data_IF_042575353699
#
_entry.id   IF_042575353699
#
_cell.length_a   1.000
_cell.length_b   1.000
_cell.length_c   1.000
_cell.angle_alpha   90.00
_cell.angle_beta   90.00
_cell.angle_gamma   90.00
#
_symmetry.space_group_name_H-M   'P 1'
#
loop_
_entity.id
_entity.type
_entity.pdbx_description
1 polymer ?
#
# COMPACT_ATOMS: atom_id res chain seq x y z
N UNK A 1 -21.95 18.31 -33.43
CA UNK A 1 -23.44 18.86 -33.61
C UNK A 1 -23.79 18.01 -32.45
N UNK A 2 -24.58 16.71 -32.53
CA UNK A 2 -24.81 15.97 -31.41
C UNK A 2 -25.22 16.12 -30.06
N UNK A 3 -23.61 16.12 -29.53
CA UNK A 3 -23.44 16.51 -28.19
C UNK A 3 -24.36 17.71 -27.75
N UNK A 4 -23.98 18.70 -28.60
CA UNK A 4 -24.08 20.29 -28.10
C UNK A 4 -26.08 20.01 -28.30
N UNK A 5 -26.46 19.55 -29.19
CA UNK A 5 -27.76 19.24 -29.38
C UNK A 5 -28.59 18.79 -28.19
N UNK A 6 -28.03 17.83 -27.59
CA UNK A 6 -28.26 17.11 -26.55
C UNK A 6 -28.63 17.99 -24.87
N UNK A 7 -27.66 19.20 -25.18
CA UNK A 7 -27.16 20.40 -24.15
C UNK A 7 -28.85 21.06 -23.84
N UNK A 8 -29.09 21.42 -25.44
CA UNK A 8 -29.96 22.44 -25.89
C UNK A 8 -31.59 21.83 -25.65
N UNK A 9 -31.84 20.36 -25.68
CA UNK A 9 -32.54 19.66 -25.77
C UNK A 9 -33.41 19.36 -24.23
N UNK A 10 -31.83 19.34 -23.23
CA UNK A 10 -32.64 18.79 -22.03
C UNK A 10 -32.84 20.12 -21.35
N UNK A 11 -31.69 21.20 -21.34
CA UNK A 11 -32.04 22.23 -21.34
C UNK A 11 -33.55 23.22 -21.85
N UNK A 12 -34.43 22.82 -23.03
CA UNK A 12 -35.13 23.08 -23.13
C UNK A 12 -36.87 22.38 -22.75
N UNK A 13 -36.07 20.99 -22.36
CA UNK A 13 -37.35 20.24 -21.76
C UNK A 13 -37.61 20.83 -20.31
N UNK A 14 -36.67 21.02 -19.68
CA UNK A 14 -36.25 21.28 -18.17
C UNK A 14 -37.45 22.49 -18.20
N UNK A 15 -37.12 23.53 -18.93
CA UNK A 15 -37.87 24.55 -19.04
C UNK A 15 -39.25 24.90 -19.24
N UNK A 16 -39.36 23.90 -20.61
CA UNK A 16 -41.12 24.53 -21.07
C UNK A 16 -41.54 23.36 -21.21
N UNK A 17 -41.53 22.32 -19.88
CA UNK A 17 -42.51 21.34 -19.46
C UNK A 17 -42.34 21.21 -18.27
N UNK A 18 -43.70 21.18 -17.15
CA UNK A 18 -43.68 21.33 -16.09
C UNK A 18 -43.07 19.91 -15.25
N UNK A 19 -43.56 18.83 -16.04
CA UNK A 19 -42.79 17.52 -15.86
C UNK A 19 -41.85 17.20 -16.30
N UNK A 20 -41.52 18.10 -17.33
CA UNK A 20 -40.06 17.36 -18.06
C UNK A 20 -38.61 16.87 -17.52
N UNK A 21 -38.66 17.69 -16.07
CA UNK A 21 -36.91 17.48 -15.19
C UNK A 21 -37.66 15.52 -15.19
N UNK A 22 -39.08 15.57 -14.60
CA UNK A 22 -39.27 14.04 -13.47
C UNK A 22 -39.27 12.80 -14.94
N UNK A 23 -39.56 13.35 -16.14
CA UNK A 23 -40.15 12.64 -17.12
C UNK A 23 -38.51 12.21 -17.58
N UNK A 24 -37.56 13.08 -18.00
CA UNK A 24 -36.56 13.07 -18.44
C UNK A 24 -35.37 12.16 -17.24
N UNK A 25 -35.84 12.53 -16.09
CA UNK A 25 -34.81 11.65 -15.15
C UNK A 25 -35.46 10.06 -15.13
N UNK A 26 -36.74 9.48 -15.03
CA UNK A 26 -37.55 8.23 -15.44
C UNK A 26 -36.68 8.27 -16.42
N UNK A 27 -36.73 8.53 -17.79
CA UNK A 27 -36.31 7.97 -18.95
C UNK A 27 -34.99 7.49 -19.16
N UNK A 28 -34.30 8.41 -18.30
CA UNK A 28 -32.62 7.89 -18.14
C UNK A 28 -32.27 7.13 -17.58
N UNK A 29 -33.54 6.90 -16.52
CA UNK A 29 -33.25 5.27 -15.53
C UNK A 29 -33.69 4.23 -16.16
N UNK A 30 -34.73 4.47 -17.05
CA UNK A 30 -34.80 3.16 -17.73
C UNK A 30 -34.14 2.66 -18.80
N UNK A 31 -33.08 4.05 -19.55
CA UNK A 31 -31.82 3.59 -20.66
C UNK A 31 -30.94 2.95 -19.72
N UNK A 32 -30.79 3.53 -18.99
CA UNK A 32 -28.99 3.57 -18.34
C UNK A 32 -30.02 1.98 -17.22
N UNK A 33 -30.82 1.44 -17.26
CA UNK A 33 -30.98 -0.06 -16.74
C UNK A 33 -30.92 -1.03 -17.69
N UNK A 34 -31.78 -0.78 -19.02
CA UNK A 34 -31.09 -1.61 -20.00
C UNK A 34 -30.21 -1.83 -20.65
N UNK A 35 -29.20 -0.85 -20.43
CA UNK A 35 -27.84 -0.68 -21.15
C UNK A 35 -27.05 -1.66 -20.03
N UNK A 36 -27.55 -1.54 -18.59
CA UNK A 36 -26.67 -2.25 -17.84
C UNK A 36 -27.20 -3.72 -17.99
N UNK A 37 -28.62 -4.46 -17.38
CA UNK A 37 -28.92 -5.78 -18.00
C UNK A 37 -28.68 -6.25 -18.98
N UNK A 38 -28.13 -5.22 -20.38
CA UNK A 38 -27.06 -6.13 -21.16
C UNK A 38 -26.00 -6.09 -21.21
N UNK A 39 -25.06 -5.25 -20.35
CA UNK A 39 -23.86 -5.48 -19.74
C UNK A 39 -23.99 -6.93 -18.84
N UNK A 40 -24.96 -6.93 -17.75
CA UNK A 40 -25.14 -7.65 -17.32
C UNK A 40 -25.07 -9.27 -17.70
N UNK A 41 -25.76 -9.43 -18.47
CA UNK A 41 -26.35 -10.25 -19.50
C UNK A 41 -24.62 -11.14 -20.35
N UNK A 42 -23.77 -10.09 -20.71
CA UNK A 42 -22.78 -10.05 -21.45
C UNK A 42 -21.93 -11.03 -20.47
N UNK A 43 -21.71 -10.45 -18.93
CA UNK A 43 -20.92 -10.42 -17.97
C UNK A 43 -20.85 -12.04 -17.99
N UNK A 44 -22.42 -11.74 -16.70
CA UNK A 44 -22.79 -13.14 -16.61
C UNK A 44 -23.15 -14.52 -17.50
N UNK A 45 -22.89 -14.11 -18.65
CA UNK A 45 -22.62 -15.50 -19.47
C UNK A 45 -21.52 -16.45 -19.48
N UNK A 46 -20.21 -15.84 -18.57
CA UNK A 46 -19.27 -16.30 -18.28
C UNK A 46 -19.54 -17.66 -17.06
N UNK A 47 -19.21 -18.84 -16.57
CA UNK A 47 -19.03 -19.46 -15.96
C UNK A 47 -17.91 -19.12 -15.15
N UNK A 48 -16.88 -19.56 -15.99
CA UNK A 48 -15.46 -19.56 -16.08
C UNK A 48 -14.73 -18.13 -15.09
N UNK A 49 -14.34 -18.15 -13.24
CA UNK A 49 -14.21 -16.98 -12.62
C UNK A 49 -13.24 -16.17 -13.49
N UNK A 50 -12.15 -16.77 -14.21
CA UNK A 50 -11.34 -15.64 -15.03
C UNK A 50 -11.65 -14.95 -16.17
N UNK A 51 -12.89 -15.40 -16.97
CA UNK A 51 -13.38 -15.01 -17.93
C UNK A 51 -14.28 -13.71 -17.50
N UNK A 52 -15.49 -14.38 -16.31
CA UNK A 52 -16.14 -13.64 -15.90
C UNK A 52 -15.37 -11.93 -15.15
N UNK A 53 -14.07 -12.26 -14.71
CA UNK A 53 -13.38 -11.29 -13.95
C UNK A 53 -12.79 -10.21 -15.41
N UNK A 54 -12.68 -11.23 -16.49
CA UNK A 54 -12.29 -10.41 -17.66
C UNK A 54 -13.78 -9.48 -18.77
N UNK A 55 -14.47 -10.47 -18.80
CA UNK A 55 -15.85 -9.42 -19.29
C UNK A 55 -16.19 -8.17 -18.15
N UNK A 56 -16.30 -8.56 -17.14
CA UNK A 56 -16.69 -7.39 -16.11
C UNK A 56 -15.72 -6.41 -16.28
N UNK A 57 -14.24 -6.43 -16.23
CA UNK A 57 -13.25 -5.33 -16.46
C UNK A 57 -13.65 -4.64 -17.88
N UNK A 58 -13.71 -5.42 -18.80
CA UNK A 58 -14.03 -4.85 -20.16
C UNK A 58 -15.42 -3.82 -20.20
N UNK A 59 -16.32 -4.49 -19.42
CA UNK A 59 -17.65 -3.65 -19.01
C UNK A 59 -18.00 -2.52 -18.63
N UNK A 60 -16.68 -2.55 -17.30
CA UNK A 60 -16.66 -1.59 -16.26
C UNK A 60 -16.05 -0.47 -16.70
N UNK A 61 -14.86 -0.52 -17.77
CA UNK A 61 -13.79 0.27 -18.33
C UNK A 61 -14.64 1.30 -18.86
N UNK A 62 -15.30 0.74 -19.98
CA UNK A 62 -16.36 1.37 -21.03
C UNK A 62 -17.01 2.43 -19.70
N UNK A 63 -18.38 1.62 -19.11
CA UNK A 63 -19.21 2.07 -18.08
C UNK A 63 -18.52 3.64 -17.39
N UNK A 64 -17.80 3.14 -16.84
CA UNK A 64 -17.07 4.07 -15.24
C UNK A 64 -16.37 5.07 -16.24
N UNK A 65 -15.83 5.15 -17.48
CA UNK A 65 -15.40 6.07 -18.40
C UNK A 65 -16.99 7.65 -19.03
N UNK A 66 -18.13 5.96 -19.07
CA UNK A 66 -19.23 6.82 -19.47
C UNK A 66 -19.92 7.97 -18.37
N UNK A 67 -19.58 6.88 -16.83
CA UNK A 67 -20.24 8.19 -15.59
C UNK A 67 -19.41 9.37 -15.33
N UNK A 68 -18.57 9.94 -15.93
CA UNK A 68 -17.98 11.21 -15.73
C UNK A 68 -18.55 11.82 -17.31
N UNK A 69 -18.80 11.48 -18.23
CA UNK A 69 -19.19 11.99 -19.23
C UNK A 69 -20.88 12.38 -19.56
N UNK A 70 -21.59 11.11 -19.43
CA UNK A 70 -23.25 11.05 -19.15
C UNK A 70 -23.66 12.15 -18.75
N UNK A 71 -23.07 12.45 -17.44
CA UNK A 71 -23.66 13.62 -16.36
C UNK A 71 -23.74 15.14 -16.87
N UNK A 72 -22.94 15.25 -17.90
CA UNK A 72 -22.13 16.80 -18.40
C UNK A 72 -23.89 17.16 -19.37
N UNK A 73 -24.38 16.90 -20.29
CA UNK A 73 -25.43 17.41 -20.50
C UNK A 73 -26.69 17.58 -20.22
N UNK A 74 -26.93 16.57 -19.12
CA UNK A 74 -27.85 16.67 -17.78
C UNK A 74 -27.77 17.66 -16.81
N UNK A 75 -26.48 18.73 -16.54
CA UNK A 75 -26.11 19.63 -15.55
C UNK A 75 -27.43 20.46 -15.25
N UNK A 76 -28.67 20.97 -16.34
CA UNK A 76 -29.84 21.45 -16.07
C UNK A 76 -30.70 20.81 -15.37
N UNK A 77 -30.80 19.38 -15.35
CA UNK A 77 -31.94 18.76 -14.72
C UNK A 77 -31.26 18.57 -13.71
N UNK A 78 -30.35 17.99 -13.13
CA UNK A 78 -29.29 18.40 -11.94
C UNK A 78 -30.11 19.86 -11.10
N UNK A 79 -29.54 20.96 -11.63
CA UNK A 79 -30.22 21.76 -11.36
C UNK A 79 -31.87 22.28 -10.29
N UNK A 80 -32.20 21.77 -11.70
CA UNK A 80 -33.97 21.91 -11.37
C UNK A 80 -34.54 20.65 -10.34
N UNK A 81 -33.81 19.84 -10.00
CA UNK A 81 -34.30 18.54 -9.53
C UNK A 81 -33.43 19.31 -8.05
N UNK A 82 -32.67 19.53 -7.78
CA UNK A 82 -32.02 20.29 -6.59
C UNK A 82 -32.75 21.43 -5.95
N UNK A 83 -33.35 22.34 -6.92
CA UNK A 83 -34.22 23.22 -6.66
C UNK A 83 -33.16 24.43 -6.13
N UNK A 84 -34.07 25.77 -5.54
CA UNK A 84 -33.16 27.09 -5.21
C UNK A 84 -32.26 27.71 -3.93
N UNK A 85 -31.85 25.71 -3.37
CA UNK A 85 -30.82 26.33 -2.74
C UNK A 85 -29.43 25.30 -3.28
N UNK A 86 -29.40 25.11 -4.47
CA UNK A 86 -28.05 24.26 -5.08
C UNK A 86 -27.11 25.40 -6.51
N UNK A 87 -28.20 26.96 -6.49
CA UNK A 87 -27.46 27.66 -7.84
C UNK A 87 -26.22 28.23 -6.77
N UNK A 88 -25.41 28.40 -5.95
CA UNK A 88 -24.57 28.55 -5.64
C UNK A 88 -23.00 27.60 -5.51
N UNK A 89 -23.32 26.05 -5.77
CA UNK A 89 -22.07 25.52 -5.75
C UNK A 89 -21.76 25.10 -6.69
N UNK A 90 -20.78 25.36 -7.27
CA UNK A 90 -19.97 24.16 -8.96
C UNK A 90 -20.69 23.44 -8.53
N UNK A 91 -21.11 22.27 -9.45
CA UNK A 91 -21.75 21.16 -8.90
C UNK A 91 -20.97 20.12 -9.57
N UNK A 92 -19.96 19.81 -8.80
CA UNK A 92 -18.64 18.44 -8.52
C UNK A 92 -19.57 17.42 -9.51
N UNK A 93 -19.42 16.69 -10.63
CA UNK A 93 -19.42 16.00 -11.25
C UNK A 93 -19.60 14.45 -10.50
N UNK A 94 -18.88 14.82 -9.46
CA UNK A 94 -19.18 13.31 -8.54
C UNK A 94 -20.17 13.26 -7.70
N UNK A 95 -20.78 14.68 -7.39
CA UNK A 95 -21.93 14.65 -6.87
C UNK A 95 -23.46 14.50 -7.57
N UNK A 96 -23.07 14.37 -8.96
CA UNK A 96 -24.06 14.23 -9.72
C UNK A 96 -24.96 12.95 -9.43
N UNK A 97 -26.48 13.82 -9.78
CA UNK A 97 -27.46 12.75 -9.87
C UNK A 97 -27.74 11.59 -10.77
N UNK A 98 -27.06 11.51 -11.86
CA UNK A 98 -27.01 11.17 -12.74
C UNK A 98 -25.79 10.03 -12.56
N UNK A 99 -24.74 10.60 -12.40
CA UNK A 99 -23.58 9.37 -12.06
C UNK A 99 -23.77 8.94 -10.53
N UNK A 100 -24.56 9.20 -9.66
CA UNK A 100 -24.91 8.39 -8.43
C UNK A 100 -26.45 7.12 -9.02
N UNK A 101 -26.85 7.94 -9.82
CA UNK A 101 -27.80 6.19 -10.31
C UNK A 101 -27.46 5.64 -11.35
N UNK A 102 -26.49 5.67 -12.10
CA UNK A 102 -25.83 4.71 -12.83
C UNK A 102 -24.87 4.06 -12.23
N UNK A 103 -24.17 4.37 -11.25
CA UNK A 103 -23.10 3.97 -10.24
C UNK A 103 -23.84 2.39 -9.07
N UNK A 104 -25.19 3.33 -8.77
CA UNK A 104 -26.01 2.60 -7.96
C UNK A 104 -27.01 1.38 -8.41
N UNK A 105 -27.19 1.44 -9.94
CA UNK A 105 -27.76 0.42 -10.64
C UNK A 105 -26.66 -0.46 -11.06
N UNK A 106 -25.41 0.17 -11.46
CA UNK A 106 -24.39 -1.13 -11.66
C UNK A 106 -24.22 -1.58 -10.41
N UNK A 107 -24.31 -1.32 -9.01
CA UNK A 107 -23.69 -1.84 -8.21
C UNK A 107 -25.05 -2.87 -7.78
N UNK A 108 -26.35 -2.87 -8.09
CA UNK A 108 -27.31 -3.03 -7.19
C UNK A 108 -27.63 -4.39 -8.43
N UNK A 109 -27.20 -4.47 -9.94
CA UNK A 109 -27.49 -5.37 -10.95
C UNK A 109 -26.32 -6.34 -10.92
N UNK A 110 -25.38 -6.12 -11.54
CA UNK A 110 -24.05 -6.66 -11.37
C UNK A 110 -23.31 -6.84 -10.36
N UNK A 111 -22.29 -5.41 -9.63
CA UNK A 111 -21.44 -5.70 -9.09
C UNK A 111 -21.62 -6.70 -7.50
N UNK A 112 -23.04 -5.98 -7.20
CA UNK A 112 -23.24 -7.16 -5.52
C UNK A 112 -23.50 -8.13 -5.70
N UNK A 113 -23.62 -8.72 -6.44
CA UNK A 113 -23.76 -10.23 -7.24
C UNK A 113 -22.34 -11.08 -7.05
N UNK A 114 -21.56 -10.27 -7.47
CA UNK A 114 -20.38 -11.35 -8.08
C UNK A 114 -19.17 -10.66 -7.31
N UNK A 115 -19.16 -9.44 -6.56
CA UNK A 115 -17.80 -9.26 -6.08
C UNK A 115 -17.04 -9.86 -5.32
N UNK A 116 -17.25 -11.05 -4.02
CA UNK A 116 -17.05 -12.24 -3.70
C UNK A 116 -15.67 -12.77 -4.92
N UNK A 117 -16.41 -13.07 -5.80
CA UNK A 117 -15.86 -14.41 -7.24
C UNK A 117 -14.93 -12.81 -7.54
N UNK A 118 -15.17 -12.02 -8.41
CA UNK A 118 -13.93 -10.99 -8.28
C UNK A 118 -13.47 -10.42 -7.62
N UNK A 119 -13.56 -10.43 -6.49
CA UNK A 119 -12.61 -10.40 -5.32
C UNK A 119 -11.46 -11.40 -5.44
N UNK A 120 -12.17 -12.59 -4.97
CA UNK A 120 -11.05 -13.81 -5.08
C UNK A 120 -10.38 -13.69 -6.48
N UNK A 121 -10.70 -13.74 -7.17
CA UNK A 121 -10.06 -13.62 -9.08
C UNK A 121 -8.98 -12.68 -8.50
N UNK A 122 -9.55 -11.74 -7.98
CA UNK A 122 -7.86 -10.53 -8.23
C UNK A 122 -7.14 -11.02 -7.20
N UNK A 123 -7.23 -11.52 -6.27
CA UNK A 123 -6.18 -12.22 -4.77
C UNK A 123 -5.71 -13.46 -5.62
N UNK A 124 -6.03 -14.17 -6.33
CA UNK A 124 -5.62 -15.32 -6.97
C UNK A 124 -4.56 -14.96 -8.34
N UNK A 125 -4.80 -13.61 -9.15
CA UNK A 125 -3.87 -12.95 -10.22
C UNK A 125 -2.62 -12.26 -9.10
N UNK A 126 -2.99 -11.45 -7.91
CA UNK A 126 -2.12 -10.99 -7.04
C UNK A 126 -1.35 -12.23 -6.50
N UNK A 127 -1.80 -13.21 -5.91
CA UNK A 127 -0.86 -14.29 -5.96
C UNK A 127 0.15 -14.92 -6.93
N UNK A 128 -0.22 -15.07 -7.71
CA UNK A 128 0.32 -15.45 -9.06
C UNK A 128 1.42 -14.76 -9.19
N UNK A 129 1.16 -13.16 -9.58
CA UNK A 129 2.33 -12.03 -9.99
C UNK A 129 3.39 -12.17 -8.82
N UNK A 130 3.15 -12.94 -7.67
CA UNK A 130 4.03 -12.80 -6.45
C UNK A 130 5.30 -13.97 -6.04
N UNK A 131 4.91 -15.26 -7.11
CA UNK A 131 5.13 -16.09 -7.65
C UNK A 131 6.13 -15.99 -9.48
N UNK A 132 6.25 -14.35 -9.70
CA UNK A 132 6.32 -14.12 -10.92
C UNK A 132 5.38 -14.78 -12.14
N UNK A 133 3.92 -14.56 -11.97
CA UNK A 133 3.91 -14.64 -13.51
C UNK A 133 2.53 -13.46 -13.55
N UNK A 134 3.19 -12.68 -14.72
CA UNK A 134 2.73 -11.57 -15.19
C UNK A 134 1.21 -11.53 -15.83
N UNK A 135 0.22 -10.81 -15.69
CA UNK A 135 -1.22 -10.54 -15.39
C UNK A 135 -1.36 -9.63 -16.06
N UNK A 136 -2.56 -8.99 -16.61
CA UNK A 136 -3.08 -7.77 -17.51
C UNK A 136 -3.39 -6.63 -15.74
N UNK A 137 -2.67 -6.22 -15.31
CA UNK A 137 -3.23 -5.11 -14.22
C UNK A 137 -4.18 -4.32 -13.42
N UNK A 138 -4.76 -4.30 -15.18
CA UNK A 138 -6.07 -3.30 -14.99
C UNK A 138 -7.13 -4.62 -14.31
N UNK A 139 -6.82 -5.87 -14.32
CA UNK A 139 -7.99 -6.99 -13.61
C UNK A 139 -8.14 -6.71 -12.70
N UNK A 140 -6.96 -6.50 -11.61
CA UNK A 140 -6.93 -6.00 -10.50
C UNK A 140 -7.00 -4.99 -9.98
N UNK A 141 -6.64 -3.80 -10.90
CA UNK A 141 -7.46 -2.09 -10.73
C UNK A 141 -8.78 -1.60 -10.79
N UNK A 142 -9.45 -2.32 -11.38
CA UNK A 142 -10.66 -1.98 -12.16
C UNK A 142 -11.55 -2.84 -10.72
N UNK A 143 -11.27 -3.82 -10.29
CA UNK A 143 -12.12 -4.37 -9.10
C UNK A 143 -11.92 -3.64 -7.84
N UNK A 144 -10.80 -2.72 -7.44
CA UNK A 144 -10.00 -1.70 -6.71
C UNK A 144 -11.10 -0.66 -7.08
N UNK A 145 -10.98 -0.07 -8.25
CA UNK A 145 -11.95 0.73 -8.77
C UNK A 145 -13.30 0.82 -8.39
N UNK A 146 -14.13 -0.89 -8.95
CA UNK A 146 -15.50 -0.75 -8.50
C UNK A 146 -15.75 -0.57 -6.70
N UNK A 147 -14.99 -1.09 -6.23
CA UNK A 147 -14.76 -1.38 -4.66
C UNK A 147 -15.09 0.19 -3.84
N UNK A 148 -13.89 0.99 -4.85
CA UNK A 148 -13.44 2.45 -4.55
C UNK A 148 -15.12 3.16 -4.44
N UNK A 149 -15.36 3.00 -5.81
CA UNK A 149 -16.55 4.05 -6.90
C UNK A 149 -18.41 3.66 -6.77
N UNK A 150 -18.08 2.41 -6.30
CA UNK A 150 -19.75 1.81 -5.60
C UNK A 150 -20.29 1.66 -4.17
N UNK A 151 -19.21 2.31 -3.38
CA UNK A 151 -19.92 2.75 -2.29
C UNK A 151 -21.14 3.20 -1.98
N UNK A 152 -22.12 2.95 -2.03
CA UNK A 152 -22.83 4.11 -1.26
C UNK A 152 -22.89 4.49 0.19
N UNK A 153 -22.35 4.48 0.68
CA UNK A 153 -22.15 5.27 2.55
C UNK A 153 -21.67 6.93 1.78
N UNK A 154 -22.52 7.72 1.98
CA UNK A 154 -22.34 8.61 1.88
C UNK A 154 -21.30 9.40 3.02
N UNK A 155 -21.10 9.39 4.23
CA UNK A 155 -20.34 9.19 5.56
C UNK A 155 -18.75 8.72 4.86
N UNK A 156 -19.19 7.74 4.84
CA UNK A 156 -17.85 6.92 4.20
C UNK A 156 -17.33 6.24 2.91
N UNK A 157 -16.91 6.98 2.02
CA UNK A 157 -16.85 6.44 0.69
C UNK A 157 -16.09 5.46 0.13
N UNK A 158 -15.01 4.90 1.10
CA UNK A 158 -14.34 3.84 1.04
C UNK A 158 -14.40 2.82 2.09
N UNK A 159 -15.35 2.49 3.03
CA UNK A 159 -15.93 1.40 3.51
C UNK A 159 -15.76 -0.08 3.23
N UNK A 160 -16.60 -0.12 2.04
CA UNK A 160 -16.41 -1.43 1.26
C UNK A 160 -15.65 -1.61 0.57
N UNK A 161 -14.58 -0.73 0.30
CA UNK A 161 -13.21 -0.62 -0.56
C UNK A 161 -12.43 -1.09 1.07
N UNK A 162 -12.29 -0.95 2.21
CA UNK A 162 -11.51 -0.96 3.85
C UNK A 162 -12.06 -2.46 4.15
N UNK A 163 -13.08 -2.69 3.90
CA UNK A 163 -14.02 -3.74 4.70
C UNK A 163 -13.77 -5.47 3.73
N UNK A 164 -13.41 -5.30 2.18
CA UNK A 164 -13.61 -6.11 1.74
C UNK A 164 -12.11 -6.42 0.66
N UNK A 165 -12.13 -5.51 -0.03
CA UNK A 165 -10.74 -5.21 -0.67
C UNK A 165 -9.49 -5.24 -0.52
N UNK A 166 -9.17 -4.31 0.67
CA UNK A 166 -8.16 -3.88 0.99
C UNK A 166 -8.23 -5.16 2.16
N UNK A 167 -9.06 -5.02 3.07
CA UNK A 167 -8.60 -6.90 4.01
C UNK A 167 -8.50 -7.65 3.31
N UNK A 168 -9.11 -8.30 2.29
CA UNK A 168 -8.40 -9.14 1.34
C UNK A 168 -6.81 -9.32 0.87
N UNK A 169 -6.87 -8.26 0.36
CA UNK A 169 -5.66 -8.12 -0.37
C UNK A 169 -4.35 -8.08 1.46
N UNK A 170 -4.61 -7.27 1.87
CA UNK A 170 -3.97 -7.59 3.84
C UNK A 170 -3.66 -9.18 4.17
N UNK A 171 -4.78 -10.07 3.99
CA UNK A 171 -4.82 -11.18 4.48
C UNK A 171 -4.09 -11.99 3.56
N UNK A 172 -4.36 -11.83 2.08
CA UNK A 172 -3.72 -12.63 1.54
C UNK A 172 -2.19 -12.43 1.32
N UNK A 173 -1.85 -11.19 2.03
CA UNK A 173 -0.56 -10.75 1.74
C UNK A 173 0.20 -11.52 2.95
N UNK A 174 -0.28 -11.31 4.11
CA UNK A 174 0.10 -11.98 5.18
C UNK A 174 0.21 -13.58 4.90
N UNK A 175 -0.99 -13.89 4.52
CA UNK A 175 -1.18 -15.61 4.39
C UNK A 175 0.39 -15.98 3.76
N UNK A 176 0.70 -15.14 2.11
CA UNK A 176 1.25 -15.71 1.66
C UNK A 176 3.18 -15.82 2.92
N UNK A 177 3.48 -14.56 3.05
CA UNK A 177 4.38 -14.67 3.97
C UNK A 177 4.30 -15.50 5.12
N UNK A 178 3.62 -15.43 5.88
CA UNK A 178 3.61 -16.37 6.92
C UNK A 178 3.93 -18.03 6.33
N UNK A 179 3.86 -18.67 4.97
CA UNK A 179 4.37 -19.73 4.59
C UNK A 179 5.98 -19.48 3.63
N UNK A 180 6.04 -18.39 3.25
CA UNK A 180 6.84 -18.45 2.22
C UNK A 180 8.27 -17.59 2.89
N UNK A 181 7.71 -17.06 4.21
CA UNK A 181 9.22 -16.02 5.10
C UNK A 181 10.16 -17.30 6.11
N UNK A 182 9.34 -18.11 6.26
CA UNK A 182 9.92 -19.43 7.59
C UNK A 182 10.76 -20.23 6.48
N UNK A 183 9.88 -20.70 5.23
CA UNK A 183 10.45 -21.73 4.35
C UNK A 183 12.18 -21.49 3.78
N UNK A 184 12.17 -19.61 3.77
CA UNK A 184 13.65 -19.33 2.70
C UNK A 184 14.07 -19.12 3.39
N UNK A 185 14.07 -18.83 5.27
CA UNK A 185 14.90 -18.24 5.79
C UNK A 185 15.52 -19.61 6.57
N UNK A 186 15.03 -20.79 6.95
CA UNK A 186 15.42 -22.25 6.74
C UNK A 186 16.46 -22.25 5.79
N UNK A 187 16.31 -22.43 4.85
CA UNK A 187 17.02 -23.12 3.67
C UNK A 187 18.30 -22.29 3.02
N UNK A 188 18.11 -20.46 3.61
CA UNK A 188 18.90 -19.56 2.76
C UNK A 188 20.21 -18.97 3.81
N UNK A 189 19.35 -19.36 5.21
CA UNK A 189 19.87 -18.72 6.44
C UNK A 189 19.51 -16.90 6.40
N UNK A 190 20.11 -16.39 7.96
CA UNK A 190 19.65 -15.03 8.21
C UNK A 190 20.00 -13.90 7.38
N UNK A 191 21.24 -14.13 7.01
CA UNK A 191 21.67 -12.85 6.06
C UNK A 191 21.35 -12.86 4.86
N UNK A 192 20.73 -14.24 3.85
CA UNK A 192 20.12 -13.89 2.51
C UNK A 192 18.89 -13.64 2.94
N UNK A 193 18.05 -13.79 4.03
CA UNK A 193 16.92 -13.86 4.72
C UNK A 193 16.49 -11.90 4.67
N UNK A 194 17.14 -11.85 5.12
CA UNK A 194 17.49 -9.94 5.55
C UNK A 194 17.32 -9.10 3.88
N UNK A 195 18.33 -9.78 2.97
CA UNK A 195 18.33 -9.64 1.58
C UNK A 195 16.96 -9.58 1.06
N UNK A 196 16.34 -10.77 1.47
CA UNK A 196 15.00 -11.21 0.89
C UNK A 196 14.06 -10.54 1.27
N UNK A 197 13.83 -10.19 2.80
CA UNK A 197 12.95 -9.43 3.46
C UNK A 197 13.07 -7.50 2.92
N UNK A 198 14.05 -7.12 2.61
CA UNK A 198 14.26 -6.01 2.35
C UNK A 198 13.61 -5.96 0.89
N UNK A 199 13.90 -6.78 -0.38
CA UNK A 199 13.63 -6.84 -1.85
C UNK A 199 12.02 -7.08 -1.60
N UNK A 200 11.60 -8.18 -1.00
CA UNK A 200 9.80 -7.91 -0.76
C UNK A 200 9.30 -6.70 -0.29
N UNK A 201 9.98 -6.43 0.47
CA UNK A 201 9.59 -5.00 1.16
C UNK A 201 9.24 -3.83 -0.11
N UNK A 202 10.27 -4.04 -0.63
CA UNK A 202 10.39 -3.12 -2.19
C UNK A 202 9.15 -3.18 -2.89
N UNK A 203 8.76 -4.58 -3.22
CA UNK A 203 8.20 -4.96 -4.11
C UNK A 203 6.87 -4.94 -3.88
N UNK A 204 6.42 -5.62 -2.48
CA UNK A 204 4.93 -4.92 -2.21
C UNK A 204 4.79 -3.05 -2.43
N UNK A 205 5.63 -2.98 -1.66
CA UNK A 205 5.28 -1.08 -1.86
C UNK A 205 5.09 -0.45 -3.39
N UNK A 206 6.16 -1.07 -4.58
CA UNK A 206 5.46 -0.94 -5.13
C UNK A 206 3.95 -1.41 -5.99
N UNK A 207 3.82 -2.87 -5.34
CA UNK A 207 2.52 -3.21 -5.78
C UNK A 207 1.52 -2.80 -5.29
N UNK A 208 1.49 -2.40 -3.86
CA UNK A 208 0.65 -1.45 -3.11
C UNK A 208 0.16 -0.23 -4.01
N UNK A 209 1.07 0.77 -4.29
CA UNK A 209 1.03 1.90 -5.14
C UNK A 209 0.13 1.18 -6.13
N UNK A 210 0.64 0.63 -7.12
CA UNK A 210 -0.40 0.24 -8.01
C UNK A 210 -1.66 -0.90 -8.02
N UNK A 211 -1.96 -1.01 -6.54
CA UNK A 211 -3.05 -1.78 -6.31
C UNK A 211 -3.85 -1.73 -5.51
N UNK A 212 -3.46 -0.85 -4.65
CA UNK A 212 -4.68 -0.48 -3.76
C UNK A 212 -4.96 1.15 -4.11
N UNK A 213 -5.87 1.91 -3.09
CA UNK A 213 -6.28 2.98 -3.65
C UNK A 213 -5.08 3.87 -3.16
N UNK A 214 -4.51 4.96 -3.64
CA UNK A 214 -3.61 5.89 -3.61
C UNK A 214 -4.43 7.54 -3.69
N UNK A 215 -5.68 7.89 -4.22
CA UNK A 215 -6.15 8.67 -4.62
C UNK A 215 -6.78 9.80 -3.76
N UNK A 216 -7.34 9.06 -2.63
CA UNK A 216 -8.07 9.52 -1.54
C UNK A 216 -7.25 9.43 -0.35
N UNK A 217 -7.17 10.67 0.38
CA UNK A 217 -6.39 10.26 1.85
C UNK A 217 -6.95 9.50 2.60
N UNK A 218 -6.15 7.94 2.22
CA UNK A 218 -6.36 6.52 2.62
C UNK A 218 -4.98 6.07 2.81
N UNK A 219 -4.76 5.39 4.39
CA UNK A 219 -3.85 4.68 4.58
C UNK A 219 -3.45 3.53 4.08
N UNK A 220 -3.94 3.01 3.21
CA UNK A 220 -3.37 1.67 2.60
C UNK A 220 -2.79 1.11 2.39
N UNK A 221 -1.54 1.90 1.93
CA UNK A 221 -0.47 1.31 1.32
C UNK A 221 0.27 1.72 2.96
N UNK A 222 0.27 2.51 3.55
CA UNK A 222 1.18 2.58 5.08
C UNK A 222 0.18 1.09 5.56
N UNK A 223 -1.31 1.03 5.89
CA UNK A 223 -1.20 -0.02 6.59
C UNK A 223 -0.75 -1.44 5.81
N UNK A 224 -0.76 -2.15 4.68
CA UNK A 224 -0.16 -3.03 3.69
C UNK A 224 1.35 -3.01 4.17
N UNK A 225 2.04 -1.70 4.07
CA UNK A 225 3.78 -1.80 4.45
C UNK A 225 3.85 -2.39 6.01
N UNK A 226 3.10 -1.99 6.88
CA UNK A 226 2.65 -2.41 8.32
C UNK A 226 2.64 -4.07 8.48
N UNK A 227 1.85 -4.45 7.94
CA UNK A 227 1.62 -5.73 7.67
C UNK A 227 2.96 -7.04 7.30
N UNK A 228 3.18 -5.93 6.13
CA UNK A 228 4.66 -7.04 5.49
C UNK A 228 5.60 -6.66 6.12
N UNK A 229 5.66 -5.56 7.02
CA UNK A 229 7.14 -5.40 7.99
C UNK A 229 6.47 -6.60 8.85
N UNK A 230 5.48 -6.76 9.45
CA UNK A 230 5.10 -7.41 10.83
C UNK A 230 5.09 -8.78 10.35
N UNK A 231 4.81 -9.14 9.35
CA UNK A 231 4.91 -10.29 8.73
C UNK A 231 6.48 -11.35 8.16
N UNK A 232 7.32 -10.36 7.53
CA UNK A 232 8.79 -10.43 6.86
C UNK A 232 9.60 -10.21 8.05
N UNK A 233 9.22 -8.87 9.44
CA UNK A 233 10.59 -8.61 9.65
C UNK A 233 10.23 -8.50 11.14
N UNK A 234 9.31 -8.24 12.35
CA UNK A 234 8.77 -8.20 13.33
C UNK A 234 8.76 -9.91 13.37
N UNK A 235 7.97 -10.50 12.89
CA UNK A 235 8.11 -12.14 13.20
C UNK A 235 9.31 -12.65 13.51
N UNK A 236 10.50 -12.15 12.76
CA UNK A 236 11.85 -13.27 12.69
C UNK A 236 13.14 -12.31 13.37
N UNK A 237 12.62 -10.80 14.03
CA UNK A 237 13.27 -10.08 14.79
C UNK A 237 14.57 -10.52 15.48
N UNK A 238 14.20 -11.99 16.23
CA UNK A 238 15.11 -11.90 17.57
C UNK A 238 15.91 -12.91 16.72
N UNK A 239 15.59 -13.98 15.44
CA UNK A 239 16.72 -14.28 14.84
C UNK A 239 17.78 -13.55 14.20
N UNK A 240 17.40 -12.38 13.76
CA UNK A 240 17.77 -11.54 13.03
C UNK A 240 18.67 -10.94 13.90
N UNK A 241 18.48 -10.46 15.06
CA UNK A 241 19.34 -9.62 16.10
C UNK A 241 20.41 -10.42 16.72
N UNK A 242 20.25 -11.60 16.84
CA UNK A 242 21.21 -12.90 17.23
C UNK A 242 22.23 -12.89 16.59
N UNK A 243 21.92 -12.34 15.21
CA UNK A 243 23.64 -12.07 14.04
C UNK A 243 24.11 -11.22 14.22
N UNK A 244 23.67 -9.83 15.58
CA UNK A 244 23.75 -8.38 15.17
C UNK A 244 25.17 -8.50 15.73
N UNK A 245 25.66 -9.18 17.37
CA UNK A 245 26.51 -9.05 18.00
C UNK A 245 28.42 -9.31 17.06
N UNK A 246 28.03 -11.37 16.56
CA UNK A 246 28.85 -11.47 15.24
C UNK A 246 29.10 -10.45 14.47
N UNK A 247 28.10 -9.55 13.72
CA UNK A 247 28.36 -8.74 12.52
C UNK A 247 29.15 -7.42 12.87
N UNK A 248 29.27 -7.04 14.44
CA UNK A 248 29.86 -6.19 14.68
C UNK A 248 31.54 -6.19 15.23
N UNK A 249 31.42 -7.75 15.22
CA UNK A 249 32.76 -8.15 15.62
C UNK A 249 33.75 -8.36 14.75
N UNK A 250 33.40 -8.68 13.50
CA UNK A 250 33.70 -8.74 12.52
C UNK A 250 33.51 -7.75 11.19
N UNK A 251 33.40 -6.57 11.68
CA UNK A 251 33.09 -5.37 10.92
C UNK A 251 32.45 -5.68 9.85
N UNK A 252 31.31 -6.36 9.74
CA UNK A 252 30.56 -6.33 8.37
C UNK A 252 29.59 -5.27 8.35
N UNK A 253 30.41 -4.30 7.51
CA UNK A 253 28.94 -2.89 7.75
C UNK A 253 27.85 -3.16 7.03
N UNK A 254 28.28 -3.38 6.27
CA UNK A 254 27.06 -3.40 4.22
C UNK A 254 26.00 -4.86 5.32
N UNK A 255 26.26 -5.47 6.25
CA UNK A 255 25.14 -6.32 6.51
C UNK A 255 24.29 -5.68 7.73
N UNK A 256 25.19 -5.12 8.41
CA UNK A 256 24.67 -4.33 9.61
C UNK A 256 23.69 -3.22 8.88
N UNK A 257 24.23 -2.43 8.10
CA UNK A 257 23.09 -1.35 7.43
C UNK A 257 22.00 -2.06 7.06
N UNK A 258 22.20 -2.99 6.77
CA UNK A 258 21.09 -4.10 6.06
C UNK A 258 19.94 -4.21 7.10
N UNK A 259 20.49 -4.79 8.31
CA UNK A 259 20.11 -4.74 9.49
C UNK A 259 19.17 -4.06 10.25
N UNK A 260 20.08 -2.79 10.18
CA UNK A 260 19.63 -1.49 11.00
C UNK A 260 18.11 -1.00 10.19
N UNK A 261 18.80 -1.22 8.24
CA UNK A 261 17.28 -0.49 7.84
C UNK A 261 15.85 -1.26 7.95
N UNK A 262 15.99 -3.21 8.21
CA UNK A 262 14.91 -3.62 8.54
C UNK A 262 14.45 -3.24 10.01
N UNK A 263 15.49 -3.02 11.10
CA UNK A 263 14.92 -3.49 12.45
C UNK A 263 14.56 -2.06 12.73
N UNK A 264 14.74 -0.78 11.96
CA UNK A 264 13.90 0.78 12.26
C UNK A 264 12.66 0.66 11.83
N UNK A 265 12.24 -0.23 10.63
CA UNK A 265 10.80 -0.49 10.56
C UNK A 265 10.19 -0.83 11.86
N UNK A 266 10.56 -1.81 12.65
CA UNK A 266 10.26 -2.02 13.82
C UNK A 266 9.77 -1.45 14.91
N UNK A 267 9.31 -1.26 15.61
CA UNK A 267 8.84 -0.70 17.15
C UNK A 267 10.05 -1.03 18.11
N UNK A 268 10.94 -0.20 18.75
CA UNK A 268 12.06 -0.69 19.69
C UNK A 268 12.41 -1.61 19.05
N UNK A 269 13.10 -1.75 17.78
CA UNK A 269 13.94 -2.63 17.14
C UNK A 269 15.25 -2.59 16.97
N UNK A 270 15.28 -1.24 17.44
CA UNK A 270 16.96 -1.20 17.37
C UNK A 270 17.60 -1.11 18.57
N UNK A 271 16.63 -0.89 19.53
CA UNK A 271 17.39 -0.98 20.90
C UNK A 271 18.21 -2.30 21.11
N UNK A 272 18.30 -3.16 20.48
CA UNK A 272 19.11 -4.68 21.15
C UNK A 272 20.09 -4.25 20.53
N UNK A 273 20.62 -2.97 19.31
CA UNK A 273 21.26 -3.32 18.13
C UNK A 273 22.15 -2.12 19.05
N UNK A 274 21.61 -0.75 19.69
CA UNK A 274 22.52 -0.09 20.46
C UNK A 274 23.38 -0.65 21.35
N UNK A 275 22.10 -1.61 22.18
CA UNK A 275 23.13 -2.32 23.28
C UNK A 275 24.09 -2.94 22.94
N UNK A 276 24.51 -3.68 21.82
CA UNK A 276 25.39 -4.54 21.76
C UNK A 276 26.31 -4.06 20.70
N UNK A 277 26.41 -3.14 20.48
CA UNK A 277 27.01 -1.90 20.01
C UNK A 277 28.28 -1.03 21.26
N UNK A 278 27.58 -0.65 21.95
CA UNK A 278 27.80 -0.19 23.46
C UNK A 278 28.77 -1.22 24.17
N UNK A 279 28.52 -2.14 24.53
CA UNK A 279 28.45 -4.10 25.17
C UNK A 279 29.83 -3.63 24.31
N UNK A 280 29.73 -4.06 22.96
CA UNK A 280 31.26 -4.23 21.79
C UNK A 280 32.24 -3.49 22.34
N UNK A 281 31.85 -2.25 21.87
CA UNK A 281 32.85 -1.02 22.46
C UNK A 281 33.38 -1.03 23.80
N UNK A 282 32.58 -1.10 24.94
CA UNK A 282 32.99 -1.13 26.67
C UNK A 282 33.79 -2.67 26.37
N UNK A 283 33.67 -4.00 26.01
CA UNK A 283 34.43 -4.50 26.38
C UNK A 283 35.94 -4.67 25.49
N UNK A 284 35.87 -4.45 23.95
CA UNK A 284 37.19 -3.90 23.26
C UNK A 284 38.00 -2.90 23.91
N UNK A 285 37.77 -1.45 24.60
CA UNK A 285 38.29 -1.32 25.17
C UNK A 285 38.90 -1.52 26.43
N UNK A 286 38.59 -2.34 27.11
CA UNK A 286 38.82 -3.20 28.35
C UNK A 286 39.75 -4.38 27.76
N UNK A 287 39.61 -5.04 26.61
CA UNK A 287 41.11 -5.50 26.35
C UNK A 287 42.24 -5.04 25.73
N UNK A 288 42.01 -3.93 24.92
CA UNK A 288 42.75 -2.93 24.48
C UNK A 288 43.69 -2.36 25.85
N UNK A 289 42.84 -1.84 26.98
CA UNK A 289 43.66 -1.60 27.95
C UNK A 289 44.36 -2.35 29.10
N UNK A 290 43.97 -3.43 28.98
CA UNK A 290 44.51 -5.04 29.40
C UNK A 290 45.76 -5.46 28.95
N UNK A 291 45.66 -5.31 27.10
CA UNK A 291 46.42 -5.56 26.84
C UNK A 291 48.03 -4.87 26.69
N UNK A 292 47.55 -3.17 27.04
CA UNK A 292 48.53 -2.07 27.17
C UNK A 292 48.85 -2.19 28.24
N UNK A 293 48.38 -2.61 29.32
CA UNK A 293 48.96 -2.51 30.13
C UNK A 293 50.26 -1.95 31.50
N UNK A 294 51.08 -2.69 30.31
CA UNK A 294 52.53 -2.93 30.68
C UNK A 294 53.51 -1.67 30.04
N UNK A 295 52.72 -1.29 28.87
CA UNK A 295 53.42 -0.21 27.86
C UNK A 295 52.52 1.54 28.80
N UNK A 296 51.57 1.47 29.26
CA UNK A 296 50.18 2.74 29.85
C UNK A 296 52.04 3.07 30.91
N UNK A 297 51.89 2.44 31.67
CA UNK A 297 53.25 2.96 32.45
C UNK A 297 54.21 3.55 32.16
N UNK A 298 54.76 3.69 31.15
CA UNK A 298 56.07 3.80 30.54
C UNK A 298 55.70 4.73 29.31
N UNK A 299 54.57 4.36 28.53
CA UNK A 299 54.16 5.76 27.25
C UNK A 299 52.85 6.02 27.60
N UNK A 300 52.59 7.27 27.57
CA UNK A 300 51.10 7.83 27.95
C UNK A 300 50.88 8.41 26.02
N UNK A 301 51.78 8.43 25.46
CA UNK A 301 51.35 9.05 23.83
C UNK A 301 51.11 7.55 23.26
N UNK A 302 51.26 6.17 23.26
CA UNK A 302 51.00 5.64 22.75
C UNK A 302 49.45 4.69 23.24
N UNK A 303 49.35 5.12 24.59
CA UNK A 303 48.21 4.75 25.04
C UNK A 303 46.69 5.99 24.85
N UNK A 304 47.12 6.79 24.26
CA UNK A 304 46.58 7.57 23.67
C UNK A 304 46.14 7.96 22.40
N UNK A 305 47.01 7.14 21.57
CA UNK A 305 47.09 7.00 19.99
C UNK A 305 46.19 5.45 19.70
N UNK A 306 46.11 4.30 20.98
CA UNK A 306 45.27 3.49 20.60
C UNK A 306 44.08 3.75 20.99
N UNK A 307 43.54 4.37 22.10
CA UNK A 307 42.35 4.66 22.38
C UNK A 307 41.80 5.69 20.74
N UNK A 308 42.74 6.59 20.96
CA UNK A 308 42.52 7.08 19.37
C UNK A 308 42.00 6.14 18.13
N UNK A 309 42.96 5.82 17.85
CA UNK A 309 42.54 4.34 17.12
C UNK A 309 41.36 3.72 17.41
N UNK A 310 41.26 3.12 18.31
CA UNK A 310 39.70 2.61 18.50
C UNK A 310 38.43 3.55 18.15
N UNK A 311 38.48 4.50 18.70
CA UNK A 311 37.58 5.51 18.49
C UNK A 311 37.04 5.86 17.05
N UNK A 312 38.23 5.65 16.42
CA UNK A 312 38.46 6.02 15.00
C UNK A 312 37.50 4.57 14.28
N UNK A 313 38.24 3.47 14.57
CA UNK A 313 37.28 2.27 14.28
C UNK A 313 36.24 2.05 14.30
N UNK A 314 35.63 2.62 15.54
CA UNK A 314 34.08 2.70 16.14
C UNK A 314 33.34 3.56 15.21
N UNK A 315 34.36 4.55 15.25
CA UNK A 315 33.08 5.81 14.50
C UNK A 315 33.07 5.35 13.10
N UNK A 316 33.73 5.00 12.20
CA UNK A 316 33.61 4.86 10.76
C UNK A 316 32.65 3.51 10.61
N UNK A 317 32.94 2.42 11.88
CA UNK A 317 31.51 1.36 11.59
C UNK A 317 30.27 2.09 11.55
N UNK A 318 29.85 3.41 12.75
CA UNK A 318 29.05 3.87 13.44
C UNK A 318 28.65 4.52 12.12
N UNK A 319 29.55 5.09 10.89
CA UNK A 319 29.01 5.69 9.76
C UNK A 319 28.79 5.15 8.24
N UNK A 320 29.90 3.95 8.87
CA UNK A 320 29.09 3.14 7.40
C UNK A 320 27.90 2.16 7.21
N UNK A 321 27.61 1.70 8.89
CA UNK A 321 26.81 0.54 9.08
C UNK A 321 25.16 1.09 9.46
N UNK A 322 25.55 2.52 10.50
CA UNK A 322 24.03 2.90 10.83
C UNK A 322 24.25 4.20 10.12
N UNK A 323 24.71 4.82 9.43
CA UNK A 323 24.77 6.12 8.63
C UNK A 323 24.56 7.15 9.74
N UNK A 324 25.74 7.29 10.43
CA UNK A 324 26.14 8.24 11.11
C UNK A 324 24.43 8.68 12.11
N UNK A 325 23.47 7.44 12.35
CA UNK A 325 22.17 7.80 13.34
C UNK A 325 22.45 8.57 14.80
N UNK A 326 21.67 9.53 14.61
CA UNK A 326 21.96 9.94 16.39
C UNK A 326 22.05 8.99 17.21
N UNK A 327 21.04 8.21 17.38
CA UNK A 327 20.86 7.27 18.29
C UNK A 327 21.99 6.31 18.76
N UNK A 328 22.86 5.95 17.72
CA UNK A 328 24.05 5.36 17.53
C UNK A 328 25.04 5.74 18.02
N UNK A 329 25.39 6.87 17.44
CA UNK A 329 26.07 7.94 17.83
C UNK A 329 26.07 8.39 19.38
N UNK A 330 25.41 8.60 20.28
CA UNK A 330 24.88 8.49 21.46
C UNK A 330 25.22 7.52 21.87
N UNK A 331 24.77 6.04 21.75
CA UNK A 331 25.23 4.74 22.15
C UNK A 331 26.73 4.77 22.16
N UNK A 332 27.31 4.93 21.24
CA UNK A 332 28.98 5.12 20.57
C UNK A 332 29.69 5.79 22.08
N UNK A 333 29.12 6.92 22.04
CA UNK A 333 29.66 8.47 22.83
C UNK A 333 29.44 7.83 24.36
N UNK A 334 28.34 7.32 24.72
CA UNK A 334 28.23 6.54 26.42
C UNK A 334 29.35 5.30 26.27
N UNK A 335 29.23 4.76 25.61
CA UNK A 335 30.44 3.60 25.52
C UNK A 335 31.82 4.00 25.89
N UNK A 336 32.07 5.09 25.60
CA UNK A 336 33.28 5.26 25.33
C UNK A 336 33.65 6.24 27.22
N UNK A 337 32.36 6.82 27.62
CA UNK A 337 32.32 7.74 29.20
C UNK A 337 32.54 6.61 30.02
N UNK A 338 32.04 5.03 29.99
CA UNK A 338 31.98 4.13 30.51
C UNK A 338 32.91 3.34 31.17
#
# INVERSE_FOLDING_TARGET
>A
QQWFDLFSDVHGVCLWDDKGPAKIHQALKEDILDFIKQAQARVLSHQDDTALLKAYIVEWRKFFTQCDILPKPFCQLEITLMGKQGSNKKSNVEDSIVRKLMLDTWNESIFSNIKTRLQDSAMKLVHAERLGEAFDSQLVIGVRESYVNLCSNPDDKLQIYRDNFEKAYLDSTERFYRTQAPSYLQQNGVQNYMKYADAKLKEEEKRALRYLETRRECNSVEALMECCVNALVTSFKETILAECQGMIKRNETEKLHLMFSLMDKVPNGIEPMLKDLEEHIVNAGLADMVAAAETITTDSEKYVEQLLTLFNRFSKLVKEAFQDDPRFLTARDKAYKA
#
